data_IF_224915397240
#
_entry.id   IF_224915397240
#
_cell.length_a   1.000
_cell.length_b   1.000
_cell.length_c   1.000
_cell.angle_alpha   90.00
_cell.angle_beta   90.00
_cell.angle_gamma   90.00
#
_symmetry.space_group_name_H-M   'P 1'
#
loop_
_entity.id
_entity.type
_entity.pdbx_description
1 polymer ?
#
# COMPACT_ATOMS: atom_id res chain seq x y z
N UNK A 1 -8.44 10.01 8.64
CA UNK A 1 -7.14 9.74 8.18
C UNK A 1 -6.10 10.64 8.36
N UNK A 2 -6.86 12.39 8.93
CA UNK A 2 -5.21 13.05 9.29
C UNK A 2 -5.00 12.87 10.69
N UNK A 3 -5.12 12.08 11.12
CA UNK A 3 -4.75 11.51 12.60
C UNK A 3 -3.42 10.58 12.81
N UNK A 4 -3.26 10.37 11.33
CA UNK A 4 -1.86 9.15 12.02
C UNK A 4 -0.53 9.36 10.73
N UNK A 5 0.51 9.12 11.17
CA UNK A 5 1.74 9.28 10.55
C UNK A 5 2.17 7.81 9.94
N UNK A 6 2.14 6.67 8.79
CA UNK A 6 2.59 6.37 8.37
C UNK A 6 3.96 5.84 7.74
N UNK A 7 4.89 4.67 8.40
CA UNK A 7 5.86 4.56 7.50
C UNK A 7 6.17 3.15 6.67
N UNK A 8 6.54 3.51 5.53
CA UNK A 8 7.08 2.52 4.51
C UNK A 8 7.77 2.24 4.08
N UNK A 9 8.99 1.24 4.02
CA UNK A 9 10.27 1.22 4.19
C UNK A 9 11.32 0.49 2.51
N UNK A 10 12.16 1.04 2.27
CA UNK A 10 13.13 0.03 1.51
C UNK A 10 14.30 -0.04 1.89
N UNK A 11 15.32 -0.79 1.83
CA UNK A 11 15.47 -2.18 0.94
C UNK A 11 15.25 -3.14 2.17
N UNK A 12 14.66 -2.67 2.98
CA UNK A 12 14.87 -4.00 4.43
C UNK A 12 13.25 -4.63 4.11
N UNK A 13 14.11 -6.08 3.18
CA UNK A 13 13.56 -7.60 3.62
C UNK A 13 12.66 -7.81 4.88
N UNK A 14 11.21 -7.97 4.54
CA UNK A 14 10.89 -8.34 5.85
C UNK A 14 10.35 -7.21 6.61
N UNK A 15 10.54 -6.00 6.49
CA UNK A 15 9.71 -4.51 6.91
C UNK A 15 8.25 -4.64 6.64
N UNK A 16 7.65 -4.38 7.72
CA UNK A 16 6.16 -4.65 7.45
C UNK A 16 6.03 -2.86 7.53
N UNK A 17 4.50 -2.08 7.00
CA UNK A 17 4.38 -1.05 7.12
C UNK A 17 3.75 -0.96 8.55
N UNK A 18 4.62 0.50 9.14
CA UNK A 18 3.69 1.11 10.35
C UNK A 18 2.74 1.71 10.46
N UNK A 19 1.89 1.99 11.51
CA UNK A 19 1.67 3.30 11.61
C UNK A 19 1.72 4.03 13.01
N UNK A 20 1.52 5.08 13.56
CA UNK A 20 1.37 5.58 15.02
C UNK A 20 0.17 6.58 14.64
N UNK A 21 -0.67 7.02 15.99
CA UNK A 21 -1.26 8.46 15.43
C UNK A 21 -0.73 9.57 16.32
N UNK A 22 -0.97 10.45 16.03
CA UNK A 22 -0.35 11.72 16.37
C UNK A 22 -0.25 12.32 17.89
N UNK A 23 -1.60 11.91 18.36
CA UNK A 23 -1.74 11.88 19.26
C UNK A 23 -0.71 10.91 20.70
N UNK A 24 -0.37 9.78 20.18
CA UNK A 24 0.46 8.82 20.52
C UNK A 24 1.85 8.71 20.39
N UNK A 25 2.37 9.77 19.39
CA UNK A 25 3.96 10.30 18.86
C UNK A 25 4.83 9.75 19.95
N UNK A 26 4.38 10.65 20.87
CA UNK A 26 4.95 10.60 22.66
C UNK A 26 5.72 9.22 23.34
N UNK A 27 4.30 8.20 22.72
CA UNK A 27 4.46 6.67 23.48
C UNK A 27 5.73 5.98 22.47
N UNK A 28 5.81 6.43 21.12
CA UNK A 28 7.26 5.91 20.18
C UNK A 28 6.75 4.35 20.16
N UNK A 29 5.27 4.06 20.32
CA UNK A 29 4.79 2.49 20.23
C UNK A 29 4.08 2.45 18.99
N UNK A 30 4.85 2.04 17.87
CA UNK A 30 4.59 2.26 16.08
C UNK A 30 3.36 0.69 16.54
N UNK A 31 2.36 0.83 15.64
CA UNK A 31 1.51 -0.24 15.41
C UNK A 31 2.10 -0.67 13.66
N UNK A 32 2.07 -2.34 13.93
CA UNK A 32 2.55 -2.79 12.66
C UNK A 32 1.29 -3.37 11.80
N UNK A 33 1.25 -3.24 10.80
CA UNK A 33 0.44 -3.60 9.45
C UNK A 33 1.30 -4.99 9.28
N UNK A 34 0.79 -6.03 9.87
CA UNK A 34 2.00 -7.62 9.87
C UNK A 34 1.22 -8.11 8.81
N UNK A 35 2.01 -9.16 8.14
CA UNK A 35 1.81 -9.93 6.91
C UNK A 35 2.36 -9.67 5.74
N UNK A 36 2.38 -7.80 5.63
CA UNK A 36 2.41 -7.63 4.57
C UNK A 36 4.12 -6.92 3.92
N UNK A 37 4.81 -7.73 4.02
CA UNK A 37 6.05 -7.38 4.40
C UNK A 37 7.03 -7.80 3.20
N UNK A 38 6.78 -7.44 2.04
CA UNK A 38 7.60 -8.45 1.02
C UNK A 38 7.67 -6.51 0.03
N UNK A 39 8.46 -6.07 0.43
CA UNK A 39 8.92 -4.69 0.25
C UNK A 39 7.89 -3.88 0.29
N UNK A 40 7.34 -2.96 1.46
CA UNK A 40 6.35 -2.29 1.25
C UNK A 40 6.39 -0.87 0.51
N UNK A 41 6.66 -0.32 -0.58
CA UNK A 41 7.36 0.97 -0.76
C UNK A 41 6.68 2.37 -0.56
N UNK A 42 4.88 1.59 -0.57
CA UNK A 42 4.12 3.32 -0.57
C UNK A 42 2.98 2.58 0.41
N UNK A 43 2.59 3.82 1.50
CA UNK A 43 1.41 3.64 2.10
C UNK A 43 0.48 4.96 2.34
N UNK A 44 -0.44 5.02 1.96
CA UNK A 44 -1.22 6.27 1.09
C UNK A 44 -2.86 6.01 2.18
N UNK A 45 -2.98 7.11 2.53
CA UNK A 45 -4.18 7.24 3.28
C UNK A 45 -5.07 8.07 1.48
N UNK A 46 -6.65 7.86 1.18
CA UNK A 46 -7.36 8.35 0.34
C UNK A 46 -8.48 8.41 0.78
N UNK A 47 -9.54 8.97 0.13
CA UNK A 47 -10.96 8.97 0.39
C UNK A 47 -11.78 7.95 0.55
N UNK A 48 -11.55 6.86 -0.16
CA UNK A 48 -11.65 5.56 -0.36
C UNK A 48 -11.19 4.28 0.74
N UNK A 49 -10.41 4.97 1.17
CA UNK A 49 -9.33 3.93 2.24
C UNK A 49 -7.61 4.25 2.03
N UNK A 50 -7.00 2.99 3.45
CA UNK A 50 -5.69 3.25 3.27
C UNK A 50 -5.56 1.91 2.14
N UNK A 51 -4.11 1.96 1.63
CA UNK A 51 -3.39 1.41 0.28
C UNK A 51 -1.97 1.52 1.03
N UNK A 52 -1.85 -0.06 0.86
CA UNK A 52 -0.33 -0.35 0.23
C UNK A 52 0.61 -1.00 -0.84
N UNK A 53 1.54 -0.59 -1.20
CA UNK A 53 2.16 -1.92 -2.44
C UNK A 53 3.02 -2.83 -1.43
N UNK A 54 3.00 -3.67 -2.59
CA UNK A 54 4.13 -5.06 -2.06
C UNK A 54 4.48 -4.75 -3.09
N UNK A 55 6.12 -4.39 -3.73
CA UNK A 55 6.46 -4.51 -4.58
C UNK A 55 6.81 -5.92 -4.59
N UNK A 56 7.44 -6.78 -3.69
CA UNK A 56 7.53 -8.31 -4.38
C UNK A 56 6.89 -9.51 -4.25
N UNK A 57 5.71 -8.86 -4.23
CA UNK A 57 4.64 -9.77 -4.85
C UNK A 57 3.68 -8.76 -6.12
N UNK A 58 3.98 -7.65 -6.72
CA UNK A 58 3.80 -7.09 -7.88
C UNK A 58 2.07 -6.79 -7.47
N UNK A 59 2.05 -6.26 -6.66
CA UNK A 59 0.55 -5.92 -5.92
C UNK A 59 0.16 -4.86 -5.36
N UNK A 60 -0.63 -4.51 -5.20
CA UNK A 60 -1.49 -3.09 -4.36
C UNK A 60 -2.33 -3.77 -3.20
N UNK A 61 -2.47 -3.65 -2.26
CA UNK A 61 -3.46 -4.10 -1.06
C UNK A 61 -4.11 -2.93 -0.75
N UNK A 62 -5.63 -2.91 -0.49
CA UNK A 62 -6.47 -1.86 0.10
C UNK A 62 -7.62 -2.60 1.44
N UNK A 63 -7.60 -1.47 2.27
CA UNK A 63 -8.25 -1.52 3.42
C UNK A 63 -9.35 -0.49 3.68
N UNK A 64 -10.54 -0.40 3.91
CA UNK A 64 -11.49 0.78 4.45
C UNK A 64 -10.52 1.91 5.23
N UNK A 65 -10.01 1.10 6.27
CA UNK A 65 -9.44 1.74 7.20
C UNK A 65 -7.93 0.93 7.42
N UNK A 66 -6.81 2.40 8.24
CA UNK A 66 -5.79 1.34 8.51
C UNK A 66 -5.68 0.68 9.90
N UNK A 67 -6.39 1.36 10.82
CA UNK A 67 -7.47 0.30 11.85
C UNK A 67 -8.19 -1.17 11.73
N UNK A 68 -8.74 -1.50 10.56
CA UNK A 68 -8.88 -2.61 9.59
C UNK A 68 -7.29 -3.49 9.26
N UNK A 69 -6.53 -2.23 8.85
CA UNK A 69 -4.99 -3.33 8.38
C UNK A 69 -4.22 -3.69 9.70
N UNK A 70 -4.39 -2.72 10.65
CA UNK A 70 -3.52 -3.65 12.26
C UNK A 70 -3.94 -4.60 13.20
N UNK A 71 -5.90 -4.43 12.79
CA UNK A 71 -6.36 -5.41 13.38
C UNK A 71 -6.04 -7.04 12.84
N UNK A 72 -5.65 -6.56 11.31
CA UNK A 72 -5.16 -8.08 10.65
C UNK A 72 -6.27 -8.32 10.11
N UNK A 73 -7.56 -7.35 9.49
CA UNK A 73 -8.69 -8.00 8.88
C UNK A 73 -8.15 -8.41 7.01
N UNK A 74 -8.45 -8.71 6.72
CA UNK A 74 -8.33 -9.06 4.94
C UNK A 74 -8.50 -8.08 4.13
N UNK A 75 -7.09 -7.78 3.28
CA UNK A 75 -8.08 -6.36 2.22
C UNK A 75 -9.21 -6.86 1.17
N UNK A 76 -9.62 -5.43 1.41
CA UNK A 76 -10.98 -5.69 0.36
C UNK A 76 -10.19 -5.48 -0.63
N UNK A 77 -9.20 -4.65 -1.46
CA UNK A 77 -8.95 -4.58 -2.33
C UNK A 77 -7.56 -5.43 -2.86
N UNK A 78 -7.33 -5.92 -3.91
CA UNK A 78 -6.24 -6.01 -4.91
C UNK A 78 -5.82 -5.65 -5.70
N UNK A 79 -4.95 -5.04 -6.05
CA UNK A 79 -5.02 -4.62 -7.51
C UNK A 79 -3.57 -5.81 -8.02
N UNK A 80 -3.48 -6.05 -9.22
CA UNK A 80 -2.16 -6.96 -9.76
C UNK A 80 -2.73 -8.11 -9.74
N UNK A 81 -2.08 -8.83 -10.45
CA UNK A 81 -1.94 -10.50 -10.70
C UNK A 81 -1.30 -11.55 -9.54
N UNK A 82 -0.41 -10.29 -9.51
CA UNK A 82 0.81 -11.47 -8.61
C UNK A 82 1.99 -11.17 -9.45
N UNK A 83 1.51 -11.59 -10.97
CA UNK A 83 2.62 -12.55 -11.54
C UNK A 83 3.83 -11.77 -12.30
N UNK A 84 3.51 -10.60 -11.82
CA UNK A 84 4.41 -9.27 -12.40
C UNK A 84 4.84 -9.43 -13.84
N UNK A 85 3.63 -9.11 -14.86
CA UNK A 85 4.24 -8.97 -15.96
C UNK A 85 3.32 -7.58 -16.37
N UNK A 86 3.99 -7.33 -17.49
CA UNK A 86 3.17 -5.96 -18.39
C UNK A 86 1.86 -6.21 -19.15
N UNK A 87 0.82 -7.02 -18.59
CA UNK A 87 -0.49 -7.09 -18.95
C UNK A 87 -1.45 -6.09 -18.50
N UNK A 88 -2.67 -5.98 -19.16
CA UNK A 88 -2.54 -4.29 -18.76
C UNK A 88 -3.84 -4.47 -17.49
N UNK A 89 -3.75 -5.94 -17.05
CA UNK A 89 -4.76 -6.39 -15.63
C UNK A 89 -3.30 -6.16 -14.06
N UNK A 90 -2.10 -6.34 -15.07
CA UNK A 90 -1.15 -7.23 -13.76
C UNK A 90 -0.50 -5.80 -13.75
N UNK A 91 0.40 -5.84 -12.59
CA UNK A 91 1.47 -4.62 -12.07
C UNK A 91 2.73 -5.35 -11.72
N UNK A 92 4.12 -4.92 -12.72
CA UNK A 92 5.36 -5.28 -12.07
C UNK A 92 5.47 -4.02 -11.29
N UNK A 93 6.22 -4.95 -9.87
CA UNK A 93 6.97 -4.07 -9.09
C UNK A 93 6.22 -3.00 -8.38
N UNK A 94 5.03 -3.44 -7.76
CA UNK A 94 4.57 -1.61 -7.34
C UNK A 94 5.44 -1.20 -6.45
N UNK A 95 5.30 0.25 -6.58
CA UNK A 95 6.11 1.27 -6.08
C UNK A 95 5.13 1.90 -5.34
N UNK A 96 5.35 2.93 -6.03
CA UNK A 96 4.27 4.41 -5.56
C UNK A 96 2.90 4.10 -5.72
N UNK A 97 2.29 5.03 -4.76
CA UNK A 97 0.66 4.79 -4.86
C UNK A 97 0.21 6.05 -5.24
N UNK A 98 -0.61 7.08 -5.92
CA UNK A 98 -1.07 7.97 -5.85
C UNK A 98 -2.86 7.74 -5.91
N UNK A 99 -3.35 9.02 -5.09
CA UNK A 99 -5.37 9.09 -5.33
C UNK A 99 -5.34 10.46 -6.12
N UNK A 100 -5.51 10.79 -7.71
CA UNK A 100 -6.36 12.23 -7.42
C UNK A 100 -7.88 11.90 -7.29
N UNK A 101 -8.60 11.22 -6.88
CA UNK A 101 -9.89 11.66 -6.59
C UNK A 101 -10.68 10.95 -7.02
N UNK A 102 -9.84 9.84 -8.47
CA UNK A 102 -11.16 9.14 -8.90
C UNK A 102 -10.06 8.08 -9.48
N UNK A 103 -8.99 7.86 -9.99
CA UNK A 103 -8.03 6.58 -9.73
C UNK A 103 -6.91 6.76 -8.81
N UNK A 104 -6.51 5.62 -8.72
CA UNK A 104 -5.22 5.11 -8.10
C UNK A 104 -4.40 4.52 -8.89
N UNK A 105 -3.26 5.84 -8.97
CA UNK A 105 -2.07 5.64 -10.03
C UNK A 105 -1.13 4.78 -9.16
N UNK A 106 -0.72 3.65 -10.06
CA UNK A 106 0.16 2.80 -9.40
C UNK A 106 1.67 3.10 -10.39
N UNK A 107 2.59 3.51 -9.73
CA UNK A 107 4.15 3.98 -10.76
C UNK A 107 4.59 2.17 -9.79
N UNK A 108 5.51 1.78 -11.74
CA UNK A 108 5.93 0.43 -11.35
C UNK A 108 7.66 1.33 -10.95
N UNK A 109 8.35 -0.19 -10.60
CA UNK A 109 9.84 0.34 -10.36
C UNK A 109 10.77 -0.96 -10.94
N UNK A 110 12.00 -0.35 -11.42
CA UNK A 110 13.20 -1.04 -11.90
C UNK A 110 13.16 -1.58 -13.46
N UNK A 111 12.33 -2.98 -13.21
CA UNK A 111 12.22 -3.35 -14.23
C UNK A 111 10.44 -3.18 -15.25
N UNK A 112 9.83 -1.76 -14.71
CA UNK A 112 9.02 -1.12 -15.81
C UNK A 112 8.86 0.47 -15.08
N UNK A 113 8.53 1.00 -16.36
CA UNK A 113 8.56 2.47 -16.31
C UNK A 113 6.91 3.25 -16.45
N UNK A 114 6.12 1.97 -16.25
CA UNK A 114 4.76 2.32 -16.57
C UNK A 114 3.97 3.19 -15.66
N UNK A 115 2.99 3.83 -15.43
CA UNK A 115 1.93 4.03 -14.16
C UNK A 115 0.35 3.65 -14.95
N UNK A 116 0.13 2.92 -13.96
CA UNK A 116 -1.26 2.57 -14.62
C UNK A 116 -2.15 2.99 -13.25
N UNK A 117 -3.44 3.49 -14.13
CA UNK A 117 -4.78 3.84 -13.55
C UNK A 117 -5.72 2.94 -13.11
N UNK A 118 -5.62 2.68 -11.83
CA UNK A 118 -6.78 1.98 -11.37
C UNK A 118 -8.20 2.38 -10.86
N UNK A 119 -9.65 2.49 -11.55
CA UNK A 119 -10.91 3.12 -11.30
C UNK A 119 -11.11 1.78 -10.20
N UNK A 120 -11.70 2.38 -9.02
CA UNK A 120 -12.43 1.54 -7.80
C UNK A 120 -13.89 1.01 -8.28
N UNK A 121 -13.85 0.28 -8.56
CA UNK A 121 -15.03 -0.46 -8.16
C UNK A 121 -15.91 -0.35 -7.51
N UNK A 122 -16.73 0.44 -6.47
CA UNK A 122 -17.53 -0.11 -5.08
C UNK A 122 -18.10 -1.95 -5.68
#
# INVERSE_FOLDING_TARGET
>A
NQEWLVISGYPADRFSVKGIKFSELSSEKMQNISKYDSFPQSAVFTDIGFFISQQGKNQVLGWDSIEDAISGKSPQTILGTGKGTKASNAIKMANTIGWDGSHLWIGEFKFSTRMLGFKPVK
#
